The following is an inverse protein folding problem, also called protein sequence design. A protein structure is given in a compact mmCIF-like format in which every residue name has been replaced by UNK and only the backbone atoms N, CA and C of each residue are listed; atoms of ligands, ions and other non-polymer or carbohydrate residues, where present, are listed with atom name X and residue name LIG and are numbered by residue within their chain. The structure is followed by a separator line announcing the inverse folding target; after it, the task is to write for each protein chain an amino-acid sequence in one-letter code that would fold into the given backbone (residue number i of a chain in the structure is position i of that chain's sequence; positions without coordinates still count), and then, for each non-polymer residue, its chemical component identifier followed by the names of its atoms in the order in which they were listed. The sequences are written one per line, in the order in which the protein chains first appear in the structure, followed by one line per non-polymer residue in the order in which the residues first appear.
data_IF_213924205108
#
_entry.id   IF_213924205108
#
_cell.length_a   1.000
_cell.length_b   1.000
_cell.length_c   1.000
_cell.angle_alpha   90.00
_cell.angle_beta   90.00
_cell.angle_gamma   90.00
#
_symmetry.space_group_name_H-M   'P 1'
#
loop_
_entity.id
_entity.type
_entity.pdbx_description
1 polymer ?
#
# COMPACT_ATOMS: atom_id res chain seq x y z
N UNK A 1 12.44 -55.17 9.02
CA UNK A 1 14.03 -55.42 10.14
C UNK A 1 14.74 -55.05 9.07
N UNK A 2 16.15 -53.98 9.75
CA UNK A 2 17.29 -53.40 9.26
C UNK A 2 16.70 -52.24 7.80
N UNK A 3 17.00 -50.95 8.62
CA UNK A 3 18.05 -50.24 9.54
C UNK A 3 19.13 -49.95 8.54
N UNK A 4 19.29 -48.85 7.84
CA UNK A 4 19.89 -47.96 7.64
C UNK A 4 20.10 -46.41 7.29
N UNK A 5 20.25 -45.99 8.60
CA UNK A 5 20.46 -44.47 8.90
C UNK A 5 21.80 -43.61 7.82
N UNK A 6 21.77 -42.94 7.55
CA UNK A 6 22.56 -42.06 6.88
C UNK A 6 22.85 -40.83 7.76
N UNK A 7 24.14 -40.81 8.41
CA UNK A 7 24.65 -39.75 9.14
C UNK A 7 25.44 -38.78 8.35
N UNK A 8 25.35 -37.33 8.61
CA UNK A 8 25.88 -36.34 8.39
C UNK A 8 25.96 -35.11 9.23
N UNK A 9 26.50 -34.92 10.38
CA UNK A 9 26.94 -34.63 11.20
C UNK A 9 28.17 -33.33 10.74
N UNK A 10 27.86 -32.39 9.95
CA UNK A 10 28.46 -31.42 9.73
C UNK A 10 28.41 -30.47 10.87
N UNK A 11 29.42 -30.20 11.91
CA UNK A 11 29.54 -29.21 12.84
C UNK A 11 30.35 -28.16 12.34
N UNK A 12 29.70 -26.96 11.90
CA UNK A 12 30.28 -25.78 11.29
C UNK A 12 30.91 -24.81 12.77
N UNK A 13 31.95 -24.83 13.08
CA UNK A 13 32.63 -23.58 14.18
C UNK A 13 32.51 -22.77 13.63
N UNK A 14 31.99 -21.64 13.40
CA UNK A 14 31.27 -20.06 13.79
C UNK A 14 32.53 -19.37 14.68
N UNK A 15 33.51 -18.79 14.40
CA UNK A 15 33.97 -17.73 15.58
C UNK A 15 33.40 -16.45 15.76
N UNK A 16 33.44 -16.19 16.85
CA UNK A 16 32.73 -15.32 17.53
C UNK A 16 33.29 -13.97 17.48
N UNK A 17 32.17 -13.59 16.64
CA UNK A 17 32.66 -11.73 15.97
C UNK A 17 32.09 -11.02 17.14
N UNK A 18 33.40 -10.31 17.39
CA UNK A 18 33.89 -8.98 17.95
C UNK A 18 32.82 -8.06 17.60
N UNK A 19 31.80 -7.56 18.03
CA UNK A 19 30.87 -6.00 18.27
C UNK A 19 31.26 -5.11 19.01
N UNK A 20 32.05 -4.24 18.51
CA UNK A 20 32.53 -2.98 19.49
C UNK A 20 31.28 -1.85 19.59
N UNK A 21 30.56 -1.95 20.87
CA UNK A 21 29.84 -0.97 20.84
C UNK A 21 30.44 0.43 21.17
N UNK A 22 30.41 1.02 19.89
CA UNK A 22 31.24 2.31 19.86
C UNK A 22 30.33 3.43 19.07
N UNK A 23 29.62 4.11 20.07
CA UNK A 23 29.50 5.59 19.87
C UNK A 23 28.66 6.28 18.39
N UNK A 24 27.36 5.79 18.49
CA UNK A 24 26.06 6.77 17.83
C UNK A 24 26.25 7.48 18.38
N UNK A 25 26.49 8.58 17.81
CA UNK A 25 26.06 10.41 18.05
C UNK A 25 24.54 10.54 18.37
N UNK A 26 24.13 10.75 19.09
CA UNK A 26 22.56 11.11 19.23
C UNK A 26 23.03 12.77 18.55
N UNK A 27 22.29 12.81 17.21
CA UNK A 27 22.08 14.23 17.04
C UNK A 27 20.97 15.09 17.72
N UNK A 28 20.94 16.07 18.32
CA UNK A 28 19.38 16.43 18.63
C UNK A 28 18.34 16.52 17.81
N UNK A 29 17.26 15.41 18.04
CA UNK A 29 16.11 16.04 17.09
C UNK A 29 15.45 17.03 17.11
N UNK A 30 15.47 18.14 15.67
CA UNK A 30 14.99 18.83 15.21
C UNK A 30 13.41 19.14 16.29
N UNK A 31 13.42 19.74 16.86
CA UNK A 31 12.50 20.22 17.80
C UNK A 31 11.62 21.12 17.04
N UNK A 32 10.00 20.83 17.03
CA UNK A 32 9.06 22.01 16.71
C UNK A 32 9.38 23.25 17.27
N UNK A 33 9.06 24.21 16.18
CA UNK A 33 9.99 25.38 16.92
C UNK A 33 9.04 25.95 17.69
N UNK A 34 9.33 26.10 19.02
CA UNK A 34 8.87 26.74 20.00
C UNK A 34 9.32 28.19 20.13
N UNK A 35 9.37 29.24 18.91
CA UNK A 35 9.29 30.69 18.96
C UNK A 35 8.18 31.13 19.29
N UNK A 36 8.62 31.72 20.90
CA UNK A 36 7.69 32.65 20.90
C UNK A 36 7.70 34.01 20.55
N UNK A 37 6.87 34.50 19.79
CA UNK A 37 6.44 35.90 18.64
C UNK A 37 6.71 37.02 19.65
N UNK A 38 7.71 37.37 19.31
CA UNK A 38 8.55 38.63 20.14
C UNK A 38 7.09 39.75 19.82
N UNK A 39 6.80 40.68 20.62
CA UNK A 39 5.59 41.62 20.28
C UNK A 39 6.78 43.40 20.97
N UNK A 40 6.91 43.83 20.08
CA UNK A 40 7.44 44.89 19.59
C UNK A 40 8.89 45.12 18.90
N UNK A 41 8.77 45.18 17.86
CA UNK A 41 9.92 46.22 17.06
C UNK A 41 8.85 47.41 16.41
N UNK A 42 9.43 48.41 16.58
CA UNK A 42 8.93 49.73 15.83
C UNK A 42 9.35 49.65 14.56
N UNK A 43 8.18 50.40 13.78
CA UNK A 43 8.31 50.22 12.35
C UNK A 43 8.83 51.95 12.33
N UNK A 44 9.60 52.36 11.78
CA UNK A 44 10.43 53.63 11.23
C UNK A 44 9.49 54.40 10.55
N UNK A 45 8.93 55.38 10.55
CA UNK A 45 8.13 56.19 9.18
C UNK A 45 9.04 56.66 8.69
N UNK A 46 8.79 55.84 6.95
CA UNK A 46 9.48 56.66 5.99
C UNK A 46 8.35 58.31 5.22
N UNK A 47 9.44 59.54 5.63
CA UNK A 47 8.96 60.63 4.91
C UNK A 47 9.06 60.65 3.23
N UNK A 48 8.30 61.48 2.54
CA UNK A 48 8.68 61.80 1.49
C UNK A 48 6.57 63.30 1.74
N UNK A 49 6.78 64.18 1.32
CA UNK A 49 6.94 65.38 0.26
C UNK A 49 6.18 65.25 -0.99
N UNK A 50 5.12 65.42 -1.35
CA UNK A 50 4.32 66.37 -1.81
C UNK A 50 3.91 66.54 -3.29
N UNK A 51 3.23 67.95 -3.53
CA UNK A 51 2.80 69.22 -3.21
C UNK A 51 1.35 68.92 -3.66
N UNK A 52 0.22 70.07 -3.20
CA UNK A 52 -0.91 70.74 -3.56
C UNK A 52 -1.10 70.83 -5.38
N UNK A 53 -2.49 70.98 -5.30
CA UNK A 53 -2.92 72.24 -5.78
C UNK A 53 -4.57 72.82 -5.37
N UNK A 54 -4.15 73.79 -5.58
CA UNK A 54 -5.00 74.97 -5.05
C UNK A 54 -6.90 75.07 -5.36
N UNK A 55 -7.32 75.21 -4.65
CA UNK A 55 -8.99 76.25 -4.70
C UNK A 55 -9.87 75.99 -6.38
N UNK A 56 -11.31 75.62 -5.09
CA UNK A 56 -12.08 76.57 -6.16
C UNK A 56 -13.24 76.44 -4.38
N UNK A 57 -13.43 78.02 -4.27
CA UNK A 57 -15.04 78.03 -3.38
C UNK A 57 -16.11 77.98 -4.14
N UNK A 58 -16.95 77.41 -3.88
CA UNK A 58 -18.47 78.30 -3.62
C UNK A 58 -19.81 77.34 -3.57
N UNK A 59 -20.79 78.11 -2.52
CA UNK A 59 -21.91 78.15 -2.61
C UNK A 59 -22.77 76.96 -1.63
N UNK A 60 -22.99 77.42 -0.21
CA UNK A 60 -23.80 77.60 0.56
C UNK A 60 -25.16 77.18 -0.35
N UNK A 61 -26.24 76.03 0.07
CA UNK A 61 -27.25 76.21 1.10
C UNK A 61 -27.97 75.09 1.79
N UNK A 62 -29.15 75.78 2.02
CA UNK A 62 -29.91 74.69 3.06
C UNK A 62 -30.37 73.30 3.40
N UNK A 63 -29.77 73.32 4.89
CA UNK A 63 -31.04 72.48 5.86
C UNK A 63 -32.17 72.35 5.47
N UNK A 64 -32.43 70.99 5.01
CA UNK A 64 -33.81 70.39 5.59
C UNK A 64 -33.38 69.28 6.87
N UNK A 65 -34.05 69.04 7.63
CA UNK A 65 -33.90 67.96 8.45
C UNK A 65 -34.59 66.57 8.19
N UNK A 66 -33.99 65.98 7.64
CA UNK A 66 -34.82 64.49 7.23
C UNK A 66 -34.12 63.87 8.84
N UNK A 67 -36.20 63.18 8.79
CA UNK A 67 -36.23 62.79 10.07
C UNK A 67 -35.15 60.83 10.57
N UNK A 68 -34.72 61.20 11.82
CA UNK A 68 -34.41 60.33 12.36
C UNK A 68 -35.16 58.75 12.59
N UNK A 69 -34.58 57.96 11.38
CA UNK A 69 -34.67 56.90 11.46
C UNK A 69 -33.67 55.78 10.72
N UNK A 70 -33.17 56.93 10.23
CA UNK A 70 -31.24 55.99 9.66
C UNK A 70 -30.38 55.56 10.92
N UNK A 71 -30.25 56.11 12.11
CA UNK A 71 -29.26 56.32 13.13
C UNK A 71 -29.80 54.52 13.75
N UNK A 72 -30.45 54.31 13.98
CA UNK A 72 -30.48 52.64 14.73
C UNK A 72 -30.12 51.96 13.30
N UNK A 73 -30.61 51.98 12.19
CA UNK A 73 -30.00 51.52 10.84
C UNK A 73 -28.82 50.55 11.47
N UNK A 74 -28.32 52.36 10.81
CA UNK A 74 -26.03 52.27 10.69
C UNK A 74 -26.02 51.87 12.11
N UNK A 75 -26.34 52.22 13.41
CA UNK A 75 -25.64 51.92 14.42
C UNK A 75 -25.76 49.66 15.07
N UNK A 76 -27.11 49.64 13.93
CA UNK A 76 -27.13 48.05 14.12
C UNK A 76 -26.25 47.61 12.70
N UNK A 77 -26.06 47.83 11.39
CA UNK A 77 -25.62 47.12 10.79
C UNK A 77 -23.46 47.82 11.37
N UNK A 78 -23.37 48.48 11.93
CA UNK A 78 -21.95 48.57 12.58
C UNK A 78 -21.76 47.74 13.53
N UNK A 79 -22.72 47.27 14.49
CA UNK A 79 -22.64 46.60 15.26
C UNK A 79 -22.25 45.15 14.47
N UNK A 80 -23.21 44.46 13.62
CA UNK A 80 -23.31 43.48 13.06
C UNK A 80 -21.96 43.14 12.27
N UNK A 81 -21.16 44.19 11.58
CA UNK A 81 -20.10 44.38 11.16
C UNK A 81 -19.17 44.27 11.89
N UNK A 82 -19.46 44.63 13.11
CA UNK A 82 -18.23 43.96 14.10
C UNK A 82 -18.25 43.03 14.67
N UNK A 83 -18.93 42.42 14.83
CA UNK A 83 -19.47 40.95 15.04
C UNK A 83 -19.00 39.90 14.42
N UNK A 84 -18.70 40.76 13.08
CA UNK A 84 -18.61 39.68 11.73
C UNK A 84 -17.15 39.71 11.38
N UNK A 85 -16.32 40.64 11.90
CA UNK A 85 -15.41 41.07 11.95
C UNK A 85 -14.62 40.20 13.08
N UNK A 86 -14.80 40.91 14.48
CA UNK A 86 -14.49 40.01 15.72
C UNK A 86 -14.53 38.49 15.50
N UNK A 87 -15.58 38.20 15.08
CA UNK A 87 -16.18 36.79 15.13
C UNK A 87 -15.05 35.73 14.14
N UNK A 88 -14.92 36.52 12.93
CA UNK A 88 -13.81 36.01 11.51
C UNK A 88 -12.38 36.41 11.95
N UNK A 89 -12.01 37.22 12.62
CA UNK A 89 -10.54 37.17 13.24
C UNK A 89 -10.33 36.18 14.17
N UNK A 90 -11.43 35.88 15.04
CA UNK A 90 -11.53 35.13 16.29
C UNK A 90 -11.26 33.45 15.93
N UNK A 91 -12.38 33.38 14.55
CA UNK A 91 -11.89 32.01 14.04
C UNK A 91 -10.98 31.83 12.79
N UNK A 92 -10.35 32.88 12.50
CA UNK A 92 -9.05 33.17 12.30
C UNK A 92 -7.71 32.76 12.63
N UNK A 93 -7.70 33.24 14.02
CA UNK A 93 -6.95 32.69 14.81
C UNK A 93 -6.56 31.46 15.57
N UNK A 94 -8.17 30.82 15.61
CA UNK A 94 -7.87 29.61 16.41
C UNK A 94 -7.99 28.73 14.83
N UNK A 95 -8.23 28.75 13.84
CA UNK A 95 -7.60 28.36 12.57
C UNK A 95 -6.31 28.00 12.11
N UNK A 96 -5.78 29.19 12.71
CA UNK A 96 -4.15 29.07 12.21
C UNK A 96 -3.45 28.80 13.49
N UNK A 97 -3.46 28.68 15.07
CA UNK A 97 -3.24 27.75 16.15
C UNK A 97 -3.33 26.17 15.68
N UNK A 98 -4.67 25.95 15.47
CA UNK A 98 -4.74 24.63 15.19
C UNK A 98 -4.33 24.17 14.02
N UNK A 99 -3.84 25.27 12.93
CA UNK A 99 -3.21 24.84 11.47
C UNK A 99 -2.18 24.17 11.78
N UNK A 100 -1.53 25.61 12.68
CA UNK A 100 -0.19 25.04 13.61
C UNK A 100 0.08 23.97 14.19
N UNK A 101 -0.96 23.35 15.38
CA UNK A 101 -0.65 22.04 16.27
C UNK A 101 -1.50 20.64 15.29
N UNK A 102 -2.34 21.01 14.35
CA UNK A 102 -2.52 19.98 13.94
C UNK A 102 -1.43 19.32 12.47
N UNK A 103 -0.96 20.31 12.92
CA UNK A 103 0.58 19.38 11.54
C UNK A 103 1.46 18.90 12.49
N UNK A 104 1.54 18.43 13.39
CA UNK A 104 2.43 17.40 13.72
C UNK A 104 1.79 16.34 14.24
N UNK A 105 0.03 16.16 13.86
CA UNK A 105 -0.40 14.62 14.42
C UNK A 105 -1.12 14.00 13.23
N UNK A 106 -1.18 12.87 13.05
CA UNK A 106 -1.88 12.13 12.06
C UNK A 106 -3.34 12.27 12.61
N UNK A 107 -4.09 12.71 11.52
CA UNK A 107 -5.21 13.08 11.14
C UNK A 107 -6.36 11.68 11.49
N UNK A 108 -7.49 11.90 12.29
CA UNK A 108 -8.59 10.95 12.62
C UNK A 108 -9.00 10.19 11.88
N UNK A 109 -8.89 8.61 11.05
CA UNK A 109 -9.15 7.92 10.84
C UNK A 109 -8.42 7.16 10.10
N UNK A 110 -7.03 7.22 10.68
CA UNK A 110 -5.54 6.74 9.61
C UNK A 110 -5.47 5.75 10.62
N UNK A 111 -4.96 4.41 9.47
CA UNK A 111 -4.43 3.16 9.76
C UNK A 111 -3.09 3.01 9.10
N UNK A 112 -2.31 2.68 9.66
CA UNK A 112 -0.95 2.30 8.76
C UNK A 112 -1.27 0.61 9.16
N UNK A 113 -0.99 -0.44 7.91
CA UNK A 113 -0.95 -1.85 8.10
C UNK A 113 -1.68 -2.40 9.27
N UNK A 114 -2.53 -2.06 9.24
CA UNK A 114 -4.11 -2.30 9.82
C UNK A 114 -4.13 -1.37 11.09
N UNK A 115 -3.18 -1.31 11.87
CA UNK A 115 -3.09 -0.38 12.96
C UNK A 115 -3.13 1.01 13.04
N UNK A 116 -4.47 1.69 13.69
CA UNK A 116 -4.48 2.92 14.01
C UNK A 116 -3.53 3.88 14.55
N UNK A 117 -3.16 4.90 13.75
CA UNK A 117 -1.72 5.69 14.03
C UNK A 117 -2.53 7.59 14.03
N UNK A 118 -4.18 7.15 14.22
CA UNK A 118 -4.97 8.46 13.97
C UNK A 118 -4.32 9.32 15.70
N UNK A 119 -3.51 10.27 15.59
CA UNK A 119 -3.03 11.41 16.93
C UNK A 119 -1.72 11.15 17.26
N UNK A 120 -1.17 10.26 16.24
CA UNK A 120 0.41 9.88 16.62
C UNK A 120 1.10 11.10 15.84
N UNK A 121 2.18 11.77 16.84
CA UNK A 121 3.56 12.45 16.25
C UNK A 121 3.88 11.60 15.17
N UNK A 122 5.50 11.96 14.49
CA UNK A 122 5.76 11.54 13.41
C UNK A 122 6.54 10.81 14.04
N UNK A 123 7.36 10.78 15.77
CA UNK A 123 7.98 10.22 16.10
C UNK A 123 7.67 8.96 16.81
N UNK A 124 6.14 9.01 16.62
CA UNK A 124 5.40 7.89 17.35
C UNK A 124 5.09 6.64 16.36
N UNK A 125 4.62 7.69 14.73
CA UNK A 125 4.65 6.97 13.43
C UNK A 125 5.83 6.70 13.33
N UNK A 126 6.93 6.72 13.33
CA UNK A 126 8.37 6.13 13.15
C UNK A 126 8.50 4.98 14.06
N UNK A 127 8.09 4.87 15.31
CA UNK A 127 8.45 3.82 16.64
C UNK A 127 7.29 2.70 16.10
N UNK A 128 6.38 3.01 15.28
CA UNK A 128 4.99 2.09 14.81
C UNK A 128 5.92 1.27 13.28
N UNK A 129 6.34 2.18 13.11
CA UNK A 129 6.92 1.57 11.59
C UNK A 129 8.00 0.59 11.97
N UNK A 130 9.13 1.35 12.65
CA UNK A 130 10.01 0.21 13.33
C UNK A 130 9.62 -1.46 14.16
N UNK A 131 8.49 -1.29 14.76
CA UNK A 131 8.22 -2.51 15.16
C UNK A 131 7.05 -3.20 14.04
N UNK A 132 6.80 -2.71 13.06
CA UNK A 132 6.15 -3.54 12.15
C UNK A 132 7.30 -4.03 11.00
N UNK A 133 8.48 -3.86 10.77
CA UNK A 133 9.47 -3.93 10.36
C UNK A 133 10.24 -4.92 11.51
N UNK A 134 10.16 -4.88 12.39
CA UNK A 134 10.93 -5.80 13.59
C UNK A 134 9.95 -7.13 13.72
N UNK A 135 8.77 -6.96 13.96
CA UNK A 135 7.89 -8.16 13.74
C UNK A 135 7.16 -8.73 12.39
N UNK A 136 7.94 -7.94 11.25
CA UNK A 136 7.47 -8.82 10.00
C UNK A 136 6.72 -8.60 9.26
N UNK A 137 5.58 -7.23 10.11
CA UNK A 137 4.28 -6.86 9.42
C UNK A 137 4.23 -5.72 8.84
N UNK A 138 5.03 -5.12 8.01
CA UNK A 138 5.34 -3.81 7.69
C UNK A 138 5.40 -4.17 5.95
N UNK A 139 4.42 -3.52 5.53
CA UNK A 139 4.12 -3.52 4.14
C UNK A 139 3.85 -5.39 3.11
N UNK A 140 3.72 -5.77 4.01
CA UNK A 140 2.84 -7.40 3.36
C UNK A 140 1.65 -7.10 1.90
N UNK A 141 1.98 -7.78 0.93
CA UNK A 141 1.23 -7.94 -0.12
C UNK A 141 0.82 -9.58 -0.60
N UNK A 142 -0.34 -9.90 -0.83
CA UNK A 142 -0.75 -10.88 -1.21
C UNK A 142 -0.62 -11.52 -2.93
N UNK A 143 0.26 -11.72 -3.17
CA UNK A 143 0.44 -12.79 -4.64
C UNK A 143 -0.94 -13.76 -5.06
N UNK A 144 -1.62 -13.49 -5.70
CA UNK A 144 -3.17 -13.80 -5.90
C UNK A 144 -2.43 -15.14 -7.61
N UNK A 145 -2.06 -16.26 -7.57
CA UNK A 145 -1.86 -17.09 -8.61
C UNK A 145 -2.97 -17.83 -8.87
N UNK A 146 -3.62 -17.95 -8.07
CA UNK A 146 -5.40 -18.32 -8.66
C UNK A 146 -6.15 -18.01 -7.35
N UNK A 147 -7.63 -18.52 -7.96
CA UNK A 147 -8.27 -17.67 -6.55
C UNK A 147 -8.71 -19.07 -5.16
N UNK A 148 -7.36 -20.39 -5.40
CA UNK A 148 -7.54 -20.66 -4.29
C UNK A 148 -5.76 -21.15 -3.99
N UNK A 149 -4.88 -20.62 -4.02
CA UNK A 149 -3.43 -20.08 -4.20
C UNK A 149 -3.33 -18.75 -4.33
N UNK A 150 -2.50 -19.02 -2.87
CA UNK A 150 -1.82 -17.19 -2.46
C UNK A 150 -0.65 -17.59 -2.11
N UNK A 151 0.10 -16.47 -2.16
CA UNK A 151 1.36 -16.41 -1.41
C UNK A 151 1.68 -15.06 -1.12
N UNK A 152 2.09 -15.34 -0.05
CA UNK A 152 2.10 -13.66 1.10
C UNK A 152 3.58 -13.13 0.70
N UNK A 153 3.79 -11.96 0.04
CA UNK A 153 5.04 -11.18 -0.26
C UNK A 153 5.41 -10.36 1.10
N UNK A 154 6.00 -11.00 1.62
CA UNK A 154 7.02 -10.39 2.65
C UNK A 154 8.05 -8.74 2.25
N UNK A 155 7.25 -7.96 2.23
CA UNK A 155 8.23 -6.68 1.23
C UNK A 155 9.70 -6.71 1.76
N UNK A 156 9.44 -6.77 3.23
CA UNK A 156 10.65 -6.21 4.36
C UNK A 156 11.76 -6.96 3.86
N UNK A 157 11.70 -8.44 3.31
CA UNK A 157 12.97 -9.40 2.81
C UNK A 157 13.30 -9.44 1.75
N UNK A 158 12.23 -8.64 0.47
CA UNK A 158 12.60 -8.30 -0.61
C UNK A 158 13.13 -6.91 -1.00
N UNK A 159 13.30 -5.77 0.10
CA UNK A 159 13.94 -5.08 -0.06
C UNK A 159 14.27 -4.04 1.28
N UNK A 160 14.15 -2.31 1.00
CA UNK A 160 14.91 -1.67 2.23
C UNK A 160 12.98 -0.94 2.40
N UNK A 161 12.60 -0.87 3.38
CA UNK A 161 11.90 -0.22 4.12
C UNK A 161 12.44 1.58 4.72
N UNK A 162 11.35 2.34 3.51
CA UNK A 162 11.73 3.89 3.49
C UNK A 162 10.76 3.99 4.57
N UNK A 163 11.05 4.11 6.07
CA UNK A 163 10.69 4.71 7.15
C UNK A 163 10.33 6.15 7.04
N UNK A 164 11.24 6.59 6.71
CA UNK A 164 11.19 8.06 6.09
C UNK A 164 10.08 8.91 5.81
N UNK A 165 9.74 8.19 4.16
CA UNK A 165 8.66 8.18 2.74
C UNK A 165 7.11 7.64 3.44
N UNK A 166 7.33 6.87 4.65
CA UNK A 166 6.06 5.78 5.23
C UNK A 166 5.74 7.16 6.30
N UNK A 167 6.67 7.41 7.10
CA UNK A 167 6.56 8.75 8.09
C UNK A 167 5.75 9.70 7.25
N UNK A 168 6.27 10.12 5.93
CA UNK A 168 6.32 11.20 5.07
C UNK A 168 4.34 11.12 4.15
N UNK A 169 4.78 9.88 4.20
CA UNK A 169 3.16 9.83 3.47
C UNK A 169 2.23 9.86 4.70
N UNK A 170 2.46 9.42 5.42
CA UNK A 170 1.15 9.13 6.50
C UNK A 170 1.11 10.35 7.36
N UNK A 171 2.16 11.53 6.88
CA UNK A 171 1.94 13.07 7.19
C UNK A 171 1.41 13.84 6.42
N UNK A 172 1.75 13.59 4.98
CA UNK A 172 0.99 14.10 3.86
C UNK A 172 -0.71 13.87 3.44
N UNK A 173 -1.20 13.33 4.23
CA UNK A 173 -2.27 12.83 4.20
C UNK A 173 -2.84 13.99 4.81
N UNK A 174 -2.12 14.72 5.15
CA UNK A 174 -2.94 16.16 6.07
C UNK A 174 -3.12 17.04 5.06
N UNK A 175 -3.97 17.28 4.56
CA UNK A 175 -4.74 17.94 5.07
C UNK A 175 -6.15 18.15 3.87
N UNK A 176 -7.42 18.61 4.84
CA UNK A 176 -8.37 19.70 3.94
C UNK A 176 -7.81 20.53 4.14
N UNK A 177 -8.34 21.63 3.12
CA UNK A 177 -7.91 23.08 3.71
C UNK A 177 -8.47 23.88 4.98
N UNK A 178 -7.96 24.95 4.97
CA UNK A 178 -8.43 25.61 5.96
C UNK A 178 -9.82 25.54 6.58
N UNK A 179 -10.57 26.10 5.10
CA UNK A 179 -11.61 26.63 5.07
C UNK A 179 -12.89 25.00 5.52
N UNK A 180 -12.10 23.83 5.14
CA UNK A 180 -12.72 22.38 4.77
C UNK A 180 -12.84 21.92 6.13
N UNK A 181 -11.18 22.55 7.18
CA UNK A 181 -11.43 22.21 8.60
C UNK A 181 -12.44 23.01 9.62
N UNK A 182 -12.62 24.69 8.93
CA UNK A 182 -13.60 25.41 9.55
C UNK A 182 -14.93 24.96 9.34
N UNK A 183 -15.56 24.55 7.89
CA UNK A 183 -16.47 23.97 7.73
C UNK A 183 -17.18 22.72 8.49
N UNK A 184 -16.45 22.14 8.71
CA UNK A 184 -16.54 20.74 9.21
C UNK A 184 -16.78 20.74 10.37
N UNK A 185 -16.00 21.14 11.50
CA UNK A 185 -16.26 21.88 13.07
C UNK A 185 -17.39 22.76 12.83
N UNK A 186 -17.77 23.85 11.84
CA UNK A 186 -19.38 23.99 11.91
C UNK A 186 -20.68 22.97 12.07
N UNK A 187 -20.13 22.30 10.85
CA UNK A 187 -21.21 20.81 10.77
C UNK A 187 -20.80 19.67 11.74
N UNK A 188 -20.08 19.98 12.52
CA UNK A 188 -19.93 19.31 13.75
C UNK A 188 -21.41 19.57 14.73
N UNK A 189 -20.11 20.53 15.18
CA UNK A 189 -21.47 21.57 15.74
C UNK A 189 -23.23 21.23 15.71
N UNK A 190 -23.43 20.86 14.18
CA UNK A 190 -24.83 21.23 13.98
C UNK A 190 -25.10 19.15 13.60
N UNK A 191 -23.97 18.09 14.12
CA UNK A 191 -24.35 17.08 14.34
C UNK A 191 -24.14 16.70 12.68
N UNK A 192 -23.37 17.25 11.24
CA UNK A 192 -23.70 17.03 9.80
C UNK A 192 -22.29 16.98 9.56
N UNK A 193 -21.34 16.29 10.58
CA UNK A 193 -19.74 16.59 10.00
C UNK A 193 -19.61 15.50 9.09
N UNK A 194 -19.02 15.29 7.85
CA UNK A 194 -18.75 14.23 7.54
C UNK A 194 -17.85 13.36 8.12
N UNK A 195 -18.07 11.95 8.45
CA UNK A 195 -17.20 11.10 9.00
C UNK A 195 -15.56 10.79 8.04
N UNK A 196 -15.21 10.35 9.56
CA UNK A 196 -13.52 10.73 8.04
C UNK A 196 -13.36 9.32 7.54
N UNK A 197 -13.58 9.36 6.28
CA UNK A 197 -13.65 8.18 5.86
C UNK A 197 -12.03 7.45 6.35
N UNK A 198 -12.18 6.11 6.93
CA UNK A 198 -10.59 5.26 7.00
C UNK A 198 -9.99 5.49 6.26
N UNK A 199 -8.78 5.49 6.01
CA UNK A 199 -8.04 5.62 5.27
C UNK A 199 -6.71 4.50 5.35
N UNK A 200 -6.56 3.38 4.96
CA UNK A 200 -5.74 2.73 4.86
C UNK A 200 -4.45 2.81 4.20
N UNK A 201 -3.11 2.96 5.24
CA UNK A 201 -1.97 3.45 4.08
C UNK A 201 -0.97 1.92 4.35
N UNK A 202 -0.68 2.06 3.56
CA UNK A 202 1.02 1.02 3.43
C UNK A 202 2.09 0.85 3.27
N UNK A 203 2.79 0.71 4.33
CA UNK A 203 4.42 0.81 4.61
C UNK A 203 5.22 1.29 3.21
N UNK A 204 6.00 2.31 3.19
CA UNK A 204 6.67 2.53 1.50
C UNK A 204 8.20 1.35 1.96
N UNK A 205 8.06 1.04 0.40
CA UNK A 205 9.58 -0.36 0.75
C UNK A 205 9.57 -0.07 -1.04
N UNK A 206 11.23 0.06 -0.58
CA UNK A 206 12.11 0.16 -2.04
C UNK A 206 12.25 -0.96 -2.35
N UNK A 207 11.39 -1.71 -3.14
CA UNK A 207 11.73 -3.57 -3.12
C UNK A 207 12.96 -3.31 -4.57
N UNK A 208 14.01 -4.65 -4.36
CA UNK A 208 14.69 -4.35 -5.14
C UNK A 208 14.09 -5.58 -6.37
N UNK A 209 14.37 -4.87 -7.71
CA UNK A 209 13.81 -5.97 -8.35
C UNK A 209 14.61 -7.71 -8.04
N UNK A 210 15.94 -7.69 -8.47
CA UNK A 210 16.78 -8.76 -8.57
C UNK A 210 16.03 -9.89 -7.11
N UNK A 211 15.54 -9.33 -5.97
CA UNK A 211 15.24 -10.03 -5.06
C UNK A 211 13.58 -10.53 -5.14
N UNK A 212 12.97 -9.69 -5.68
CA UNK A 212 11.62 -10.18 -6.26
C UNK A 212 11.31 -11.00 -7.70
N UNK A 213 12.37 -10.86 -8.34
CA UNK A 213 12.40 -11.74 -9.33
C UNK A 213 12.99 -12.91 -8.84
N UNK A 214 14.19 -13.14 -7.90
CA UNK A 214 14.21 -14.45 -7.21
C UNK A 214 13.06 -15.59 -6.49
N UNK A 215 12.33 -14.51 -5.91
CA UNK A 215 11.34 -14.80 -4.86
C UNK A 215 9.78 -15.26 -5.94
N UNK A 216 9.59 -14.49 -7.31
CA UNK A 216 8.55 -15.11 -7.87
C UNK A 216 9.50 -16.41 -8.62
N UNK A 217 10.57 -16.39 -9.43
CA UNK A 217 11.00 -17.38 -9.58
C UNK A 217 10.79 -18.40 -8.87
N UNK A 218 10.99 -18.13 -7.56
CA UNK A 218 10.70 -19.57 -6.44
C UNK A 218 9.35 -20.02 -6.11
N UNK A 219 8.64 -19.22 -5.89
CA UNK A 219 7.01 -19.32 -6.79
C UNK A 219 6.56 -20.02 -7.96
N UNK A 220 7.12 -19.36 -8.97
CA UNK A 220 7.39 -20.03 -9.79
C UNK A 220 7.38 -21.85 -10.64
N UNK A 221 8.67 -22.20 -9.92
CA UNK A 221 8.90 -23.47 -9.43
C UNK A 221 8.12 -24.10 -9.24
N UNK A 222 7.27 -23.49 -8.01
CA UNK A 222 6.30 -24.68 -6.73
C UNK A 222 4.87 -24.66 -7.28
N UNK A 223 4.53 -23.41 -8.51
CA UNK A 223 3.38 -23.56 -8.65
C UNK A 223 3.07 -23.51 -10.03
N UNK A 224 4.50 -23.87 -11.18
CA UNK A 224 4.17 -24.33 -12.50
C UNK A 224 3.68 -25.76 -12.62
N UNK A 225 2.69 -26.16 -13.41
CA UNK A 225 2.20 -27.05 -13.83
C UNK A 225 2.61 -27.63 -14.98
N UNK A 226 3.74 -28.58 -14.99
CA UNK A 226 4.21 -29.15 -16.64
C UNK A 226 2.66 -29.75 -17.45
N UNK A 227 2.98 -28.90 -18.62
CA UNK A 227 1.97 -29.89 -19.53
C UNK A 227 1.97 -31.11 -19.76
N UNK A 228 0.91 -32.13 -20.00
CA UNK A 228 0.73 -33.63 -20.03
C UNK A 228 -0.55 -33.64 -21.25
N UNK A 229 0.09 -34.30 -22.20
CA UNK A 229 -0.83 -34.81 -23.03
C UNK A 229 -1.68 -36.30 -22.68
N UNK A 230 -2.14 -35.81 -23.14
CA UNK A 230 -3.17 -37.80 -23.05
C UNK A 230 -2.23 -39.08 -23.72
N UNK A 231 -2.13 -40.12 -23.35
CA UNK A 231 -1.69 -41.31 -23.93
C UNK A 231 -1.52 -42.64 -23.23
N UNK A 232 -0.98 -43.06 -23.34
CA UNK A 232 -0.51 -44.60 -22.83
C UNK A 232 0.79 -44.68 -21.40
N UNK A 233 0.82 -45.42 -20.71
CA UNK A 233 2.09 -45.74 -20.20
C UNK A 233 2.27 -46.85 -19.44
N UNK A 234 2.61 -47.82 -19.43
CA UNK A 234 3.05 -48.92 -18.74
C UNK A 234 3.39 -48.98 -17.01
N UNK A 235 2.63 -49.73 -16.71
CA UNK A 235 2.36 -49.64 -14.92
C UNK A 235 3.08 -51.44 -14.82
N UNK A 236 4.17 -51.44 -14.48
CA UNK A 236 5.15 -52.25 -14.14
C UNK A 236 4.84 -52.65 -13.14
N UNK A 237 4.47 -52.36 -12.30
CA UNK A 237 4.07 -52.91 -10.87
C UNK A 237 2.78 -54.00 -10.97
N UNK A 238 1.46 -53.38 -12.19
CA UNK A 238 0.03 -53.89 -12.31
C UNK A 238 0.40 -54.67 -13.71
N UNK A 239 1.61 -54.45 -13.96
CA UNK A 239 2.02 -55.67 -15.60
C UNK A 239 1.01 -54.76 -16.33
N UNK A 240 -0.16 -53.75 -16.52
CA UNK A 240 -1.06 -53.10 -17.02
C UNK A 240 -0.93 -51.62 -17.69
N UNK A 241 -1.08 -51.66 -18.74
CA UNK A 241 -1.46 -49.97 -19.42
C UNK A 241 -2.26 -49.36 -18.41
N UNK A 242 -1.94 -47.90 -18.39
CA UNK A 242 -2.86 -47.34 -17.72
C UNK A 242 -2.62 -46.07 -18.38
N UNK A 243 -4.28 -45.34 -18.59
CA UNK A 243 -4.36 -43.85 -19.58
C UNK A 243 -3.63 -42.87 -18.57
N UNK A 244 -3.08 -42.40 -19.51
CA UNK A 244 -2.45 -41.15 -18.68
C UNK A 244 -3.95 -40.10 -19.42
N UNK A 245 -4.28 -39.17 -18.79
CA UNK A 245 -5.00 -38.05 -18.85
C UNK A 245 -4.44 -37.52 -19.18
N UNK A 246 -5.10 -36.07 -20.37
CA UNK A 246 -4.06 -34.84 -20.66
C UNK A 246 -4.68 -34.29 -19.10
N UNK A 247 -3.41 -32.97 -18.91
CA UNK A 247 -3.85 -31.97 -18.23
C UNK A 247 -3.20 -30.83 -18.88
N UNK A 248 -4.01 -29.61 -18.72
CA UNK A 248 -3.61 -28.23 -19.35
C UNK A 248 -1.79 -28.05 -18.60
N UNK A 249 -1.28 -27.11 -19.09
CA UNK A 249 0.46 -26.29 -18.56
C UNK A 249 -0.33 -25.18 -17.85
N UNK A 250 0.23 -24.99 -17.00
CA UNK A 250 0.40 -24.18 -16.54
C UNK A 250 1.60 -22.95 -16.11
N UNK A 251 2.08 -22.02 -16.35
CA UNK A 251 3.29 -21.23 -15.81
C UNK A 251 2.85 -20.10 -15.69
N UNK A 252 4.09 -19.26 -14.51
CA UNK A 252 4.11 -18.25 -13.98
C UNK A 252 5.09 -17.17 -15.71
N UNK A 253 4.72 -16.42 -15.69
CA UNK A 253 5.42 -15.65 -16.44
C UNK A 253 5.91 -14.18 -15.15
N UNK A 254 7.44 -15.15 -15.04
CA UNK A 254 8.34 -14.70 -14.08
C UNK A 254 8.56 -12.71 -14.36
N UNK A 255 8.35 -12.73 -15.47
CA UNK A 255 9.18 -10.85 -15.59
C UNK A 255 7.64 -10.11 -15.42
N UNK A 256 6.50 -10.52 -16.00
CA UNK A 256 5.04 -9.74 -15.71
C UNK A 256 5.24 -9.70 -14.89
N UNK A 257 5.00 -10.81 -13.70
CA UNK A 257 4.60 -10.76 -12.28
C UNK A 257 5.54 -10.10 -11.57
N UNK A 258 7.15 -10.02 -12.10
CA UNK A 258 7.67 -8.91 -11.12
C UNK A 258 7.48 -7.90 -11.23
N UNK A 259 7.00 -7.03 -12.42
CA UNK A 259 6.78 -5.89 -12.80
C UNK A 259 5.73 -5.37 -11.77
N UNK A 260 4.69 -6.49 -12.21
CA UNK A 260 3.24 -6.22 -11.79
C UNK A 260 3.48 -5.78 -10.04
N UNK A 261 4.24 -6.51 -8.83
CA UNK A 261 4.59 -6.96 -7.66
C UNK A 261 5.04 -5.49 -7.54
N UNK A 262 5.97 -5.13 -8.66
CA UNK A 262 6.94 -3.64 -8.17
C UNK A 262 5.75 -2.44 -8.42
N UNK A 263 4.75 -2.44 -9.39
CA UNK A 263 3.71 -1.51 -9.75
C UNK A 263 3.09 -1.31 -8.35
N UNK A 264 2.51 -2.50 -8.11
CA UNK A 264 1.59 -2.51 -6.51
C UNK A 264 2.41 -2.17 -5.43
N UNK A 265 3.70 -2.29 -5.06
CA UNK A 265 4.32 -1.95 -4.21
C UNK A 265 4.51 -0.18 -4.17
N UNK A 266 4.38 0.26 -5.47
CA UNK A 266 4.35 2.06 -5.83
C UNK A 266 3.42 2.46 -5.57
N UNK A 267 2.57 1.39 -6.00
CA UNK A 267 0.70 2.18 -5.45
C UNK A 267 0.18 1.69 -4.42
N UNK A 268 0.88 0.90 -3.32
CA UNK A 268 0.16 0.69 -2.21
C UNK A 268 -0.79 -0.49 -2.19
N UNK A 269 -0.70 -1.21 -2.98
CA UNK A 269 -1.47 -2.30 -3.37
C UNK A 269 -1.27 -3.55 -2.39
N UNK A 270 -1.77 -4.09 -1.57
CA UNK A 270 -2.13 -5.35 -0.96
C UNK A 270 -2.17 -6.87 -1.24
N UNK A 271 -3.01 -6.19 -2.83
CA UNK A 271 -3.08 -7.87 -3.66
C UNK A 271 -2.52 -7.10 -4.77
N UNK A 272 -1.84 -8.77 -5.67
CA UNK A 272 -1.10 -8.52 -6.92
C UNK A 272 -1.28 -10.23 -7.43
N UNK A 273 -2.24 -9.63 -8.91
CA UNK A 273 -2.12 -10.70 -9.71
C UNK A 273 -0.56 -11.35 -10.24
N UNK A 274 -0.87 -12.27 -10.11
CA UNK A 274 0.14 -12.86 -11.41
C UNK A 274 -0.44 -13.05 -12.34
N UNK A 275 0.56 -13.18 -13.13
CA UNK A 275 0.66 -13.65 -14.64
C UNK A 275 0.51 -15.13 -14.80
N UNK A 276 -0.11 -15.23 -14.82
CA UNK A 276 -0.36 -17.15 -14.88
C UNK A 276 -0.48 -17.00 -16.96
N UNK A 277 0.64 -18.13 -17.68
CA UNK A 277 0.07 -18.53 -18.86
C UNK A 277 -0.29 -20.02 -18.82
N UNK A 278 -1.43 -19.92 -19.29
CA UNK A 278 -1.94 -21.57 -19.84
C UNK A 278 -1.93 -22.28 -20.61
N UNK A 279 -1.24 -23.65 -20.80
CA UNK A 279 -1.02 -23.80 -22.15
C UNK A 279 -1.89 -25.63 -22.79
N UNK A 280 -2.94 -25.58 -22.88
CA UNK A 280 -3.84 -26.82 -23.71
C UNK A 280 -2.99 -27.82 -24.11
N UNK A 281 -3.37 -28.83 -23.43
CA UNK A 281 -3.07 -30.15 -24.77
C UNK A 281 -3.79 -30.23 -26.11
N UNK A 282 -2.71 -30.68 -26.76
CA UNK A 282 -3.12 -30.82 -28.16
C UNK A 282 -4.01 -32.70 -28.35
N UNK A 283 -3.42 -33.03 -27.98
CA UNK A 283 -3.92 -34.53 -27.29
C UNK A 283 -4.62 -34.42 -26.28
N UNK A 284 -6.27 -34.73 -26.79
CA UNK A 284 -7.11 -34.90 -25.11
C UNK A 284 -7.43 -35.75 -25.10
N UNK A 285 -7.44 -36.92 -25.95
CA UNK A 285 -7.50 -38.43 -26.03
C UNK A 285 -6.38 -38.99 -26.25
N UNK A 286 -6.50 -40.40 -25.73
CA UNK A 286 -5.12 -41.17 -26.15
C UNK A 286 -5.17 -42.07 -27.57
N UNK A 287 -4.36 -41.69 -28.48
CA UNK A 287 -4.57 -42.23 -30.09
C UNK A 287 -5.43 -44.19 -29.93
N UNK A 288 -4.22 -44.84 -30.67
CA UNK A 288 -4.35 -45.96 -30.71
C UNK A 288 -3.27 -46.74 -30.44
N UNK A 289 -3.37 -47.77 -29.55
CA UNK A 289 -1.92 -48.44 -29.24
C UNK A 289 -2.31 -50.06 -28.97
N UNK A 290 -1.61 -50.71 -29.16
CA UNK A 290 -1.46 -52.32 -28.84
C UNK A 290 -0.50 -52.63 -28.16
N UNK A 291 -0.89 -53.25 -27.39
CA UNK A 291 -0.11 -53.86 -25.76
C UNK A 291 0.09 -55.27 -26.19
N UNK A 292 1.29 -56.05 -26.27
CA UNK A 292 1.37 -57.12 -26.31
C UNK A 292 2.46 -57.81 -24.69
N UNK A 293 0.96 -58.45 -23.89
CA UNK A 293 1.62 -59.03 -22.53
C UNK A 293 2.05 -60.53 -23.43
N UNK A 294 3.08 -60.73 -22.93
CA UNK A 294 3.80 -61.89 -23.16
C UNK A 294 3.56 -62.71 -21.95
N UNK A 295 3.17 -62.60 -21.08
CA UNK A 295 3.11 -63.50 -19.68
C UNK A 295 1.97 -64.29 -20.10
N UNK A 296 0.62 -63.61 -20.29
CA UNK A 296 -0.57 -64.00 -20.08
C UNK A 296 -0.64 -64.24 -21.74
N UNK A 297 0.45 -63.91 -22.73
CA UNK A 297 0.16 -64.32 -24.21
C UNK A 297 -1.42 -63.77 -24.57
N UNK A 298 -1.48 -62.75 -24.44
CA UNK A 298 -2.46 -61.91 -24.72
C UNK A 298 -2.08 -60.11 -25.73
N UNK A 299 -2.52 -60.18 -27.01
CA UNK A 299 -2.49 -58.80 -27.19
C UNK A 299 -3.50 -57.62 -27.08
N UNK A 300 -3.71 -56.70 -26.33
CA UNK A 300 -4.81 -55.82 -26.21
C UNK A 300 -4.62 -54.38 -26.93
N UNK A 301 -5.50 -54.56 -27.91
CA UNK A 301 -5.86 -53.02 -28.26
C UNK A 301 -6.50 -52.26 -28.30
N UNK A 302 -5.83 -50.75 -28.26
CA UNK A 302 -6.56 -49.87 -26.70
C UNK A 302 -6.82 -48.90 -27.88
N UNK A 303 -8.15 -48.27 -28.12
CA UNK A 303 -8.38 -46.90 -28.92
C UNK A 303 -9.37 -45.77 -27.60
N UNK A 304 -8.83 -44.83 -28.32
CA UNK A 304 -9.31 -43.49 -27.02
C UNK A 304 -9.34 -43.90 -25.65
N UNK A 305 -8.29 -44.67 -25.17
CA UNK A 305 -7.96 -44.86 -23.66
C UNK A 305 -9.17 -46.06 -23.21
N UNK A 306 -9.53 -46.91 -24.01
CA UNK A 306 -10.63 -47.61 -24.15
C UNK A 306 -10.07 -49.27 -24.95
N UNK A 307 -10.02 -50.50 -24.39
CA UNK A 307 -9.92 -51.99 -25.04
C UNK A 307 -10.69 -51.71 -25.93
N UNK A 308 -10.38 -51.88 -26.92
CA UNK A 308 -11.18 -51.75 -28.40
C UNK A 308 -11.46 -53.24 -28.79
N UNK A 309 -10.27 -54.47 -29.08
CA UNK A 309 -10.12 -55.60 -29.01
C UNK A 309 -9.23 -56.66 -28.26
N UNK A 310 -9.12 -57.50 -27.75
CA UNK A 310 -8.45 -58.45 -27.19
C UNK A 310 -7.47 -59.72 -27.76
N UNK A 311 -6.65 -60.29 -28.07
CA UNK A 311 -6.47 -61.23 -29.16
C UNK A 311 -5.35 -62.50 -28.34
N UNK A 312 -5.34 -63.58 -28.23
CA UNK A 312 -4.12 -64.48 -27.71
C UNK A 312 -3.60 -64.41 -28.68
N UNK A 313 -2.54 -64.67 -28.52
CA UNK A 313 -1.22 -64.54 -29.21
C UNK A 313 -0.21 -65.96 -29.18
N UNK A 314 0.64 -66.63 -29.69
CA UNK A 314 1.28 -67.44 -29.49
C UNK A 314 2.76 -67.31 -29.75
N UNK A 315 3.50 -67.58 -28.00
CA UNK A 315 4.60 -67.55 -28.26
C UNK A 315 5.51 -67.93 -29.23
N UNK A 316 6.82 -67.36 -29.92
CA UNK A 316 7.29 -67.63 -30.60
C UNK A 316 8.69 -68.35 -29.90
#
# INVERSE_FOLDING_TARGET
MENEANNNDATVKMDPVDHDPGRTQVLPEDACPTQEPDPFAPREPLGATGPMPAVEEASSQDEEPLPQRHTLRNIALGMLLTVVVVLGGFAGWLAWDDARNASCHVPAGVTLDGDAVSGYSAAEVRSVVNRHIIDGTAGNAVLIISDAEQVNLEYPRLGDVDVDATVGAVMATIEPSAVARCLNRVLDLVGMAPQPQPRELVTVCALSEDRVHGKVEAIAREYDIELREAGYRFDQDKRKVKVVKARAGRSIDVDATTAAVLEASQSGQTQVSAVVLTTNPTVTKPGQAIFVDLYNCQLTFYVAGSVAKQYPCTPG
#
